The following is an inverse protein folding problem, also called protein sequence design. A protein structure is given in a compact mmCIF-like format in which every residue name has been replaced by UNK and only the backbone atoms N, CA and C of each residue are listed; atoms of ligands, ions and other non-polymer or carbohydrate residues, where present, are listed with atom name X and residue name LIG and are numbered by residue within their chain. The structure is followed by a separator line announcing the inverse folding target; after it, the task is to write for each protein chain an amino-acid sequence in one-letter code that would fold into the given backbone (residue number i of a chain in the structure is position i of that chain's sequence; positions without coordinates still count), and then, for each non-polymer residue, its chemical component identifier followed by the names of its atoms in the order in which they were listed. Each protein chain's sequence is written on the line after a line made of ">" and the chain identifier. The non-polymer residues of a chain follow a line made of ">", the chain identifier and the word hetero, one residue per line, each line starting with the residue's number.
data_IF_785043939489
#
_entry.id   IF_785043939489
#
_cell.length_a   1.000
_cell.length_b   1.000
_cell.length_c   1.000
_cell.angle_alpha   90.00
_cell.angle_beta   90.00
_cell.angle_gamma   90.00
#
_symmetry.space_group_name_H-M   'P 1'
#
loop_
_entity.id
_entity.type
_entity.pdbx_description
1 polymer ?
#
# COMPACT_ATOMS: atom_id res chain seq x y z
N UNK A 1 18.28 -7.82 9.84
CA UNK A 1 16.77 -8.39 9.32
C UNK A 1 15.79 -7.21 8.71
N UNK A 2 15.49 -7.40 7.49
CA UNK A 2 14.33 -6.50 6.73
C UNK A 2 13.16 -6.86 7.81
N UNK A 3 12.81 -5.53 7.93
CA UNK A 3 11.56 -5.54 8.60
C UNK A 3 10.40 -6.22 7.70
N UNK A 4 9.60 -7.45 7.59
CA UNK A 4 8.73 -7.88 7.24
C UNK A 4 6.98 -7.23 7.48
N UNK A 5 6.03 -6.81 7.06
CA UNK A 5 5.07 -6.11 6.91
C UNK A 5 4.18 -7.35 7.42
N UNK A 6 3.26 -7.87 8.41
CA UNK A 6 2.47 -8.94 8.41
C UNK A 6 1.38 -8.69 6.97
N UNK A 7 0.88 -9.87 6.91
CA UNK A 7 -0.31 -10.44 6.03
C UNK A 7 -2.02 -9.22 6.38
N UNK A 8 -1.53 -9.11 7.85
CA UNK A 8 -3.47 -8.17 7.88
C UNK A 8 -2.44 -6.17 7.51
N UNK A 9 -0.91 -6.07 8.02
CA UNK A 9 -0.74 -4.61 7.18
C UNK A 9 -0.64 -4.79 5.77
N UNK A 10 -0.13 -5.81 4.96
CA UNK A 10 -0.18 -6.01 3.77
C UNK A 10 -1.63 -6.05 3.25
N UNK A 11 -2.99 -6.59 3.92
CA UNK A 11 -4.46 -6.13 3.69
C UNK A 11 -4.87 -4.91 4.17
N UNK A 12 -4.29 -4.08 4.86
CA UNK A 12 -4.58 -2.71 4.80
C UNK A 12 -3.81 -1.74 3.85
N UNK A 13 -2.47 -2.01 3.58
CA UNK A 13 -2.22 -1.12 2.79
C UNK A 13 -2.75 -1.38 1.02
N UNK A 14 -3.36 -2.21 0.42
CA UNK A 14 -4.30 -2.44 -0.27
C UNK A 14 -5.26 -2.17 -0.48
N UNK A 15 -6.05 -2.13 0.53
CA UNK A 15 -7.02 -1.49 0.54
C UNK A 15 -7.31 0.04 0.24
N UNK A 16 -6.03 0.63 0.81
CA UNK A 16 -6.17 2.65 0.87
C UNK A 16 -4.86 2.61 -0.66
N UNK A 17 -4.46 1.68 -1.12
CA UNK A 17 -4.14 1.74 -2.28
C UNK A 17 -5.40 1.75 -3.71
N UNK A 18 -6.26 0.76 -3.54
CA UNK A 18 -7.35 0.52 -4.16
C UNK A 18 -8.71 1.70 -3.96
N UNK A 19 -8.72 2.18 -2.85
CA UNK A 19 -9.81 3.45 -2.57
C UNK A 19 -9.13 4.57 -3.54
N UNK A 20 -7.01 4.78 -3.36
CA UNK A 20 -6.41 6.05 -4.12
C UNK A 20 -6.66 5.53 -5.60
N UNK A 21 -6.82 4.51 -6.24
CA UNK A 21 -6.90 3.87 -7.64
C UNK A 21 -8.02 4.27 -7.92
N UNK A 22 -9.39 4.07 -7.31
CA UNK A 22 -10.68 4.56 -7.90
C UNK A 22 -10.68 5.70 -8.10
N UNK A 23 -10.24 7.01 -6.72
CA UNK A 23 -9.72 7.76 -6.72
C UNK A 23 -8.95 8.80 -8.19
N UNK A 24 -8.34 8.09 -8.34
CA UNK A 24 -7.21 8.89 -9.55
C UNK A 24 -8.04 8.34 -10.68
N UNK A 25 -8.86 7.06 -11.20
CA UNK A 25 -9.34 6.62 -12.19
C UNK A 25 -8.79 5.55 -12.85
N UNK A 26 -7.75 5.00 -12.44
CA UNK A 26 -7.33 3.80 -12.79
C UNK A 26 -5.61 4.10 -12.22
N UNK A 27 -4.69 2.26 -11.96
CA UNK A 27 -3.58 2.48 -11.46
C UNK A 27 -2.06 2.79 -12.15
N UNK A 28 -2.17 3.07 -13.30
CA UNK A 28 -1.60 4.16 -14.06
C UNK A 28 -1.50 5.57 -13.81
N UNK A 29 -2.75 5.61 -13.82
CA UNK A 29 -3.32 7.52 -13.19
C UNK A 29 -2.55 7.80 -11.82
N UNK A 30 -2.81 6.95 -10.88
CA UNK A 30 -2.62 6.98 -9.42
C UNK A 30 -0.68 7.20 -9.45
N UNK A 31 0.02 6.32 -10.37
CA UNK A 31 1.04 6.57 -10.05
C UNK A 31 2.01 7.21 -11.30
N UNK A 32 1.19 8.21 -12.40
CA UNK A 32 1.48 8.62 -13.25
C UNK A 32 2.72 9.84 -12.95
N UNK A 33 2.53 10.57 -11.64
CA UNK A 33 3.18 12.12 -10.90
C UNK A 33 4.07 11.13 -10.09
N UNK A 34 5.44 11.88 -9.94
CA UNK A 34 6.59 11.22 -10.05
C UNK A 34 7.00 11.75 -8.45
N UNK A 35 7.30 10.58 -7.76
CA UNK A 35 7.93 11.01 -6.37
C UNK A 35 8.66 12.00 -5.99
N UNK A 36 8.52 12.94 -5.34
CA UNK A 36 9.17 14.23 -5.15
C UNK A 36 10.50 13.81 -3.91
N UNK A 37 11.31 14.25 -4.19
CA UNK A 37 12.40 14.21 -3.08
C UNK A 37 13.03 15.47 -2.81
N UNK A 38 13.46 15.76 -1.35
CA UNK A 38 14.62 16.71 -0.91
C UNK A 38 16.04 16.76 -0.38
N UNK A 39 16.49 16.92 -0.16
CA UNK A 39 17.71 16.80 1.12
C UNK A 39 17.35 18.26 2.06
N UNK A 40 17.72 17.51 3.61
CA UNK A 40 17.72 18.39 4.24
C UNK A 40 18.37 18.06 5.54
N UNK A 41 19.66 18.75 5.73
CA UNK A 41 20.53 18.13 7.02
C UNK A 41 21.59 16.87 6.49
N UNK A 42 21.80 16.80 5.03
CA UNK A 42 22.51 15.64 4.30
C UNK A 42 21.67 14.47 4.88
N UNK A 43 20.48 14.54 4.74
CA UNK A 43 19.30 13.31 4.62
C UNK A 43 18.43 13.73 3.63
N UNK A 44 18.13 12.53 2.82
CA UNK A 44 16.76 12.19 1.74
C UNK A 44 15.59 12.47 2.07
N UNK A 45 14.88 13.21 2.46
CA UNK A 45 13.08 13.17 2.39
C UNK A 45 12.34 13.27 1.68
N UNK A 46 11.18 12.46 1.70
CA UNK A 46 10.39 12.13 0.63
C UNK A 46 9.20 12.92 1.07
N UNK A 47 8.57 13.59 -0.33
CA UNK A 47 7.18 14.38 -0.20
C UNK A 47 6.13 13.19 -0.86
N UNK A 48 5.80 12.39 0.27
CA UNK A 48 4.80 11.20 0.20
C UNK A 48 3.17 11.89 -0.91
N UNK A 49 2.49 11.47 -1.59
CA UNK A 49 1.64 11.48 -1.93
C UNK A 49 0.36 11.32 -0.77
N UNK A 50 -0.68 12.43 -1.08
CA UNK A 50 -1.30 12.31 0.39
C UNK A 50 -2.15 10.96 0.46
N UNK A 51 -2.65 10.17 -0.08
CA UNK A 51 -2.92 8.77 0.19
C UNK A 51 -2.02 7.75 0.41
N UNK A 52 -0.97 8.13 0.69
CA UNK A 52 0.39 7.27 1.24
C UNK A 52 0.36 7.89 3.04
N UNK A 53 -0.60 8.86 3.37
CA UNK A 53 -0.27 9.63 4.58
C UNK A 53 -0.90 8.88 5.76
N UNK A 54 -2.36 7.97 5.00
CA UNK A 54 -2.78 6.41 5.59
C UNK A 54 -1.81 5.73 6.33
N UNK A 55 -1.85 4.69 4.79
CA UNK A 55 -0.41 3.94 4.97
C UNK A 55 0.60 4.51 6.62
N UNK A 56 1.40 5.72 6.05
CA UNK A 56 2.46 5.93 7.09
C UNK A 56 1.72 6.06 8.12
N UNK A 57 0.95 6.67 8.31
CA UNK A 57 0.32 6.82 9.66
C UNK A 57 -0.46 5.30 10.42
N UNK A 58 -0.75 4.56 9.90
CA UNK A 58 -0.70 3.28 10.15
C UNK A 58 0.36 2.36 10.50
N UNK A 59 1.32 2.32 9.67
CA UNK A 59 2.82 1.90 9.97
C UNK A 59 3.38 2.64 10.97
N UNK A 60 3.27 3.67 11.13
CA UNK A 60 3.73 4.43 12.43
C UNK A 60 3.56 4.36 13.57
N UNK A 61 2.25 3.70 14.06
CA UNK A 61 1.57 3.17 15.01
C UNK A 61 1.99 1.85 15.47
N UNK A 62 2.06 1.27 14.06
CA UNK A 62 2.67 -0.39 14.38
C UNK A 62 4.29 -0.46 14.86
N UNK A 63 5.09 0.02 14.29
CA UNK A 63 6.69 0.07 14.14
C UNK A 63 7.27 1.46 14.62
N UNK A 64 6.77 2.71 14.64
CA UNK A 64 7.81 3.37 14.94
C UNK A 64 8.10 4.26 13.95
N UNK A 65 7.56 5.60 13.48
CA UNK A 65 8.60 6.68 12.73
C UNK A 65 9.76 5.82 12.29
N UNK A 66 11.28 5.83 12.73
CA UNK A 66 11.74 5.68 11.95
C UNK A 66 12.22 4.14 11.35
N UNK A 67 11.11 3.62 11.61
CA UNK A 67 11.30 2.07 10.62
C UNK A 67 10.31 2.07 9.70
N UNK A 68 9.13 3.08 9.92
CA UNK A 68 8.12 2.95 8.89
C UNK A 68 8.27 3.84 7.44
N UNK A 69 9.33 4.95 7.74
CA UNK A 69 10.07 5.66 6.75
C UNK A 69 11.34 4.25 5.93
N UNK A 70 11.88 3.78 6.06
CA UNK A 70 12.96 2.79 5.33
C UNK A 70 11.66 1.63 4.53
N UNK A 71 10.35 1.48 5.50
CA UNK A 71 9.79 0.13 4.60
C UNK A 71 8.41 1.30 3.88
N UNK A 72 8.65 2.39 3.60
CA UNK A 72 7.54 3.19 3.01
C UNK A 72 7.81 2.81 1.44
N UNK A 73 9.50 3.08 1.12
CA UNK A 73 9.34 3.06 -0.26
C UNK A 73 9.98 1.44 -0.60
N UNK A 74 9.90 0.33 0.03
CA UNK A 74 9.71 -0.89 -0.51
C UNK A 74 8.26 -1.14 -0.49
N UNK A 75 7.19 -0.65 -0.15
CA UNK A 75 6.20 -0.79 -0.11
C UNK A 75 5.25 0.05 -0.95
N UNK A 76 6.25 0.88 -1.36
CA UNK A 76 5.75 2.14 -3.01
C UNK A 76 6.49 0.94 -3.81
N UNK A 77 7.72 0.46 -4.06
CA UNK A 77 7.95 -0.22 -5.04
C UNK A 77 7.40 -1.29 -5.42
N UNK A 78 6.90 -2.11 -4.57
CA UNK A 78 5.53 -3.51 -4.06
C UNK A 78 4.11 -2.94 -5.06
N UNK A 79 3.56 -1.93 -4.86
CA UNK A 79 2.49 -1.32 -4.72
C UNK A 79 2.17 -0.82 -6.33
N UNK A 80 3.64 -0.06 -6.78
CA UNK A 80 3.44 0.13 -8.22
C UNK A 80 3.82 -1.05 -8.95
N UNK A 81 4.32 -1.79 -9.01
CA UNK A 81 3.65 -2.89 -9.54
C UNK A 81 2.38 -3.34 -10.39
N UNK A 82 1.92 -2.98 -11.68
CA UNK A 82 0.80 -3.21 -12.04
C UNK A 82 0.40 -4.66 -11.60
N UNK A 83 1.72 -6.10 -11.80
CA UNK A 83 1.33 -7.39 -11.35
C UNK A 83 0.67 -7.75 -10.27
N UNK A 84 1.32 -7.18 -9.17
CA UNK A 84 0.58 -7.17 -7.95
C UNK A 84 -0.96 -6.46 -7.45
N UNK A 85 -0.67 -5.18 -8.52
CA UNK A 85 -2.55 -4.67 -7.93
C UNK A 85 -3.52 -5.65 -8.99
N UNK A 86 -2.80 -6.22 -10.00
CA UNK A 86 -3.75 -7.42 -10.49
C UNK A 86 -4.06 -8.34 -9.83
N UNK A 87 -2.88 -9.02 -8.95
CA UNK A 87 -2.73 -10.09 -8.08
C UNK A 87 -3.89 -9.75 -6.96
N UNK A 88 -4.04 -8.72 -6.62
CA UNK A 88 -4.71 -8.20 -5.93
C UNK A 88 -6.34 -8.52 -5.78
N UNK A 89 -6.35 -7.49 -6.95
CA UNK A 89 -7.79 -7.10 -7.19
C UNK A 89 -8.54 -8.77 -7.69
N UNK A 90 -7.86 -10.07 -7.90
CA UNK A 90 -8.29 -11.41 -8.24
C UNK A 90 -8.67 -12.08 -6.68
N UNK A 91 -7.41 -11.67 -5.72
CA UNK A 91 -7.78 -12.09 -4.74
C UNK A 91 -8.98 -11.71 -3.86
N UNK A 92 -9.13 -10.61 -4.30
CA UNK A 92 -10.70 -9.18 -3.60
C UNK A 92 -11.79 -9.69 -4.59
N UNK A 93 -12.09 -10.40 -5.72
CA UNK A 93 -12.99 -10.25 -6.47
C UNK A 93 -13.11 -12.19 -5.77
N UNK A 94 -12.49 -12.46 -5.54
CA UNK A 94 -12.97 -14.30 -5.09
C UNK A 94 -13.42 -13.94 -3.35
N UNK A 95 -14.50 -13.11 -3.74
CA UNK A 95 -14.81 -12.72 -1.68
C UNK A 95 -15.37 -14.31 -1.57
N UNK A 96 -15.74 -14.18 -0.06
CA UNK A 96 -15.97 -15.76 0.82
C UNK A 96 -16.36 -16.48 0.02
N UNK A 97 -16.17 -18.00 -0.27
CA UNK A 97 -17.00 -19.38 -1.06
C UNK A 97 -17.89 -19.31 -0.09
N UNK A 98 -18.88 -19.23 -0.70
CA UNK A 98 -20.39 -19.02 -0.61
C UNK A 98 -20.10 -20.57 0.35
N UNK A 99 -20.66 -20.51 1.71
CA UNK A 99 -21.16 -21.85 2.52
C UNK A 99 -22.35 -22.45 1.90
N UNK A 100 -22.87 -22.96 0.76
CA UNK A 100 -23.36 -23.73 0.62
C UNK A 100 -24.14 -24.56 2.10
N UNK A 101 -25.17 -24.03 2.30
CA UNK A 101 -26.06 -24.91 3.46
C UNK A 101 -26.85 -25.56 2.80
N UNK A 102 -26.21 -26.67 2.20
CA UNK A 102 -26.81 -28.34 2.63
C UNK A 102 -27.50 -28.29 3.73
N UNK A 103 -28.83 -28.05 4.21
CA UNK A 103 -29.68 -28.48 5.46
C UNK A 103 -30.52 -29.47 4.46
N UNK A 104 -30.74 -30.43 3.86
CA UNK A 104 -31.48 -31.10 3.68
C UNK A 104 -31.44 -33.05 3.31
#
# INVERSE_FOLDING_TARGET
>A
MALEITPQDRAYIWRVVDHAVEKAGSHAKLFANRLEFFEESGRIKFHWPVWMHAIKGYLNYQYGEKKTDAMLLSILREIMAEPNYTAYLKQSQKGPVKFDKKVG
#
